data_IF_805982525345
#
_entry.id   IF_805982525345
#
_cell.length_a   1.000
_cell.length_b   1.000
_cell.length_c   1.000
_cell.angle_alpha   90.00
_cell.angle_beta   90.00
_cell.angle_gamma   90.00
#
_symmetry.space_group_name_H-M   'P 1'
#
loop_
_entity.id
_entity.type
_entity.pdbx_description
1 polymer ?
#
# COMPACT_ATOMS: atom_id res chain seq x y z
N UNK A 1 -11.12 -6.75 -18.12
CA UNK A 1 -10.71 -6.74 -16.63
C UNK A 1 -10.28 -5.27 -16.58
N UNK A 2 -10.74 -4.31 -15.83
CA UNK A 2 -10.11 -3.34 -15.35
C UNK A 2 -8.87 -3.25 -14.49
N UNK A 3 -7.74 -2.68 -14.49
CA UNK A 3 -6.42 -2.27 -13.49
C UNK A 3 -7.00 -1.43 -12.56
N UNK A 4 -7.31 -1.87 -11.39
CA UNK A 4 -7.07 -1.41 -10.05
C UNK A 4 -6.20 -0.11 -9.51
N UNK A 5 -6.22 0.92 -9.16
CA UNK A 5 -4.78 1.59 -9.08
C UNK A 5 -5.57 1.93 -7.43
N UNK A 6 -4.81 1.39 -6.28
CA UNK A 6 -5.39 1.82 -4.95
C UNK A 6 -4.40 2.73 -4.41
N UNK A 7 -4.75 3.83 -3.73
CA UNK A 7 -4.20 4.80 -3.06
C UNK A 7 -4.33 4.64 -1.52
N UNK A 8 -3.35 4.30 -0.59
CA UNK A 8 -3.43 4.77 0.31
C UNK A 8 -2.38 5.75 1.29
N UNK A 9 -3.25 6.67 1.69
CA UNK A 9 -2.44 7.68 2.28
C UNK A 9 -2.26 7.49 4.16
N UNK A 10 -1.23 7.20 5.04
CA UNK A 10 -1.09 6.93 6.22
C UNK A 10 -0.43 8.43 6.71
N UNK A 11 -1.22 9.38 8.07
CA UNK A 11 -0.97 10.00 8.46
C UNK A 11 -0.23 9.75 10.01
N UNK A 12 1.18 9.78 10.51
CA UNK A 12 1.31 9.52 11.78
C UNK A 12 1.63 10.90 12.73
N UNK A 13 2.00 10.13 14.16
CA UNK A 13 1.87 11.56 14.85
C UNK A 13 3.75 11.92 14.90
N UNK A 14 4.36 11.39 14.31
CA UNK A 14 5.85 11.81 14.02
C UNK A 14 6.65 11.29 13.01
N UNK A 15 7.05 11.94 12.60
CA UNK A 15 8.29 11.28 11.50
C UNK A 15 9.37 9.42 11.54
N UNK A 16 9.40 9.59 12.92
CA UNK A 16 10.00 8.64 13.71
C UNK A 16 8.73 7.13 13.63
N UNK A 17 7.88 7.43 13.82
CA UNK A 17 6.52 6.48 13.56
C UNK A 17 6.46 6.71 12.07
N UNK A 18 6.37 7.26 11.20
CA UNK A 18 6.06 7.41 9.40
C UNK A 18 7.15 6.40 9.18
N UNK A 19 8.83 6.65 9.45
CA UNK A 19 9.81 6.25 8.90
C UNK A 19 9.91 4.37 9.33
N UNK A 20 9.49 4.18 10.81
CA UNK A 20 9.30 3.42 11.53
C UNK A 20 7.87 2.11 10.48
N UNK A 21 7.21 2.54 10.07
CA UNK A 21 6.04 1.80 9.37
C UNK A 21 6.41 1.35 8.30
N UNK A 22 6.94 2.46 7.22
CA UNK A 22 7.46 2.71 5.67
C UNK A 22 8.24 1.45 6.09
N UNK A 23 9.08 1.15 6.91
CA UNK A 23 10.29 0.05 6.48
C UNK A 23 9.60 -1.20 7.13
N UNK A 24 8.66 -1.09 8.15
CA UNK A 24 7.57 -2.59 8.58
C UNK A 24 7.13 -3.04 7.73
N UNK A 25 5.77 -2.18 6.59
CA UNK A 25 5.28 -2.22 5.57
C UNK A 25 6.14 -2.85 4.08
N UNK A 26 7.42 -2.20 4.12
CA UNK A 26 8.17 -2.95 2.63
C UNK A 26 8.77 -4.16 3.10
N UNK A 27 9.28 -4.54 4.40
CA UNK A 27 9.44 -5.94 4.90
C UNK A 27 7.76 -7.00 4.71
N UNK A 28 6.97 -6.31 4.75
CA UNK A 28 5.40 -7.37 4.96
C UNK A 28 5.41 -7.61 3.31
N UNK A 29 5.33 -6.72 2.49
CA UNK A 29 5.47 -6.73 0.86
C UNK A 29 6.49 -7.47 0.49
N UNK A 30 7.71 -7.75 1.12
CA UNK A 30 8.67 -8.20 0.50
C UNK A 30 8.60 -9.65 1.02
N UNK A 31 7.84 -10.10 2.20
CA UNK A 31 7.53 -11.49 2.67
C UNK A 31 6.66 -12.38 2.23
N UNK A 32 5.92 -11.38 1.78
CA UNK A 32 4.05 -11.90 1.04
C UNK A 32 4.76 -12.06 -0.19
N UNK A 33 4.56 -13.95 0.04
CA UNK A 33 5.07 -14.95 -1.16
C UNK A 33 4.05 -15.74 -1.69
N UNK A 34 2.93 -15.32 -2.39
CA UNK A 34 1.85 -16.13 -3.09
C UNK A 34 2.35 -16.02 -4.42
N UNK A 35 3.37 -16.84 -4.91
CA UNK A 35 3.83 -16.77 -5.94
C UNK A 35 2.91 -16.56 -7.63
N UNK A 36 1.81 -17.30 -7.30
CA UNK A 36 0.51 -17.15 -8.58
C UNK A 36 0.11 -15.96 -8.66
N UNK A 37 0.10 -14.93 -7.56
CA UNK A 37 -0.64 -13.84 -7.11
C UNK A 37 0.34 -12.74 -7.05
N UNK A 38 1.55 -12.54 -6.69
CA UNK A 38 2.30 -11.80 -6.22
C UNK A 38 2.90 -10.80 -7.72
N UNK A 39 2.89 -11.36 -8.27
CA UNK A 39 3.34 -11.18 -9.52
C UNK A 39 2.34 -10.12 -10.62
N UNK A 40 1.35 -10.20 -10.35
CA UNK A 40 -0.06 -9.33 -10.80
C UNK A 40 -0.18 -8.25 -9.67
N UNK A 41 0.66 -7.91 -8.52
CA UNK A 41 0.43 -6.86 -7.89
C UNK A 41 1.78 -6.31 -7.67
N UNK A 42 1.61 -4.82 -7.91
CA UNK A 42 3.08 -3.97 -7.66
C UNK A 42 2.87 -3.06 -6.47
N UNK A 43 3.65 -2.57 -5.81
CA UNK A 43 3.41 -1.63 -5.10
C UNK A 43 4.86 -0.23 -5.09
N UNK A 44 4.29 1.16 -5.08
CA UNK A 44 5.46 2.13 -4.69
C UNK A 44 5.26 2.57 -3.07
N UNK A 45 5.97 2.79 -2.69
CA UNK A 45 6.02 2.92 -1.01
C UNK A 45 6.34 4.43 -0.88
N UNK A 46 6.27 5.49 -0.15
CA UNK A 46 7.00 6.69 -0.71
C UNK A 46 6.25 7.57 0.71
N UNK A 47 7.73 8.37 1.22
CA UNK A 47 7.24 9.53 1.87
C UNK A 47 7.14 10.95 1.39
N UNK A 48 6.18 11.26 1.86
CA UNK A 48 5.90 12.97 1.47
C UNK A 48 6.47 13.77 1.85
N UNK A 49 7.16 14.42 0.45
CA UNK A 49 8.18 15.65 0.52
C UNK A 49 8.07 16.53 1.06
N UNK A 50 6.55 17.14 1.47
CA UNK A 50 6.47 18.44 2.25
C UNK A 50 5.45 17.86 3.70
N UNK A 51 5.81 16.72 4.20
CA UNK A 51 5.04 16.52 5.42
C UNK A 51 5.55 15.38 6.01
N UNK A 52 6.78 15.26 6.73
CA UNK A 52 7.88 13.94 6.87
C UNK A 52 7.15 12.82 7.92
N UNK A 53 5.90 13.48 8.28
CA UNK A 53 5.02 12.38 9.24
C UNK A 53 4.10 11.61 8.08
N UNK A 54 3.51 11.76 6.86
CA UNK A 54 2.91 11.28 5.92
C UNK A 54 3.43 10.24 4.98
N UNK A 55 3.16 9.23 4.67
CA UNK A 55 3.42 8.37 3.52
C UNK A 55 2.37 7.92 2.91
N UNK A 56 2.27 7.44 1.68
CA UNK A 56 1.68 7.30 0.84
C UNK A 56 1.87 5.39 0.21
N UNK A 57 1.06 4.58 -0.41
CA UNK A 57 1.24 3.53 -0.77
C UNK A 57 0.49 3.69 -2.64
N UNK A 58 1.05 3.32 -3.36
CA UNK A 58 0.46 3.33 -4.93
C UNK A 58 0.40 1.48 -5.44
N UNK A 59 -0.36 0.98 -4.78
CA UNK A 59 -0.97 -0.57 -5.06
C UNK A 59 -1.64 -0.45 -6.95
N UNK A 60 -1.37 -1.28 -7.99
CA UNK A 60 -1.45 -1.71 -9.16
C UNK A 60 -1.33 -3.24 -9.08
N UNK A 61 -2.93 -3.03 -9.27
CA UNK A 61 -3.39 -4.88 -9.41
C UNK A 61 -3.99 -5.08 -10.17
N UNK A 62 -3.83 -6.43 -11.58
CA UNK A 62 -4.33 -6.43 -12.88
C UNK A 62 -5.41 -7.64 -12.67
N UNK A 63 -5.63 -8.27 -11.85
CA UNK A 63 -6.23 -9.31 -11.68
C UNK A 63 -7.79 -9.70 -10.34
N UNK A 64 -8.80 -9.68 -10.13
CA UNK A 64 -9.60 -10.29 -9.38
C UNK A 64 -9.19 -11.02 -7.99
N UNK A 65 -8.56 -11.99 -8.48
CA UNK A 65 -8.22 -12.97 -7.62
C UNK A 65 -7.08 -12.68 -6.66
N UNK A 66 -5.98 -11.89 -7.83
CA UNK A 66 -4.75 -11.06 -6.90
C UNK A 66 -5.46 -9.45 -6.10
N UNK A 67 -6.56 -9.07 -5.91
CA UNK A 67 -6.87 -7.91 -5.34
C UNK A 67 -7.61 -9.01 -4.29
N UNK A 68 -8.57 -9.96 -4.39
CA UNK A 68 -8.96 -10.36 -3.16
C UNK A 68 -8.61 -10.89 -2.26
N UNK A 69 -7.24 -11.71 -2.56
CA UNK A 69 -5.73 -12.14 -2.03
C UNK A 69 -5.27 -10.96 -1.03
N UNK A 70 -5.17 -9.87 -2.03
CA UNK A 70 -4.48 -8.35 -1.02
C UNK A 70 -5.35 -8.21 -0.29
N UNK A 71 -6.29 -8.00 -0.26
CA UNK A 71 -7.36 -7.36 0.58
C UNK A 71 -7.48 -8.46 1.85
N UNK A 72 -7.06 -9.86 2.08
CA UNK A 72 -7.34 -10.77 3.15
C UNK A 72 -5.57 -10.71 3.68
N UNK A 73 -4.46 -10.50 2.86
CA UNK A 73 -3.24 -10.50 3.43
C UNK A 73 -3.26 -8.98 4.42
N UNK A 74 -3.87 -7.96 3.76
CA UNK A 74 -3.48 -6.70 4.25
C UNK A 74 -4.40 -6.54 5.39
N UNK A 75 -5.73 -7.37 5.83
CA UNK A 75 -6.61 -7.08 6.77
C UNK A 75 -5.65 -7.97 7.76
N UNK A 76 -5.17 -9.21 7.70
CA UNK A 76 -4.81 -10.03 8.34
C UNK A 76 -3.26 -9.83 8.85
N UNK A 77 -2.38 -8.78 8.04
CA UNK A 77 -0.99 -8.88 8.33
C UNK A 77 -0.60 -7.52 8.65
N UNK A 78 -1.53 -6.16 7.45
CA UNK A 78 -0.83 -5.15 7.54
C UNK A 78 -1.28 -4.07 8.70
N UNK A 79 -2.70 -4.11 8.23
CA UNK A 79 -3.50 -3.71 9.34
C UNK A 79 -3.21 -4.20 10.82
N UNK A 80 -3.47 -5.20 11.38
CA UNK A 80 -2.69 -4.98 12.88
C UNK A 80 -1.05 -4.65 13.38
N UNK A 81 -0.40 -4.36 12.13
CA UNK A 81 1.28 -3.55 12.25
C UNK A 81 0.66 -2.23 12.35
N UNK A 82 -0.12 -2.22 11.51
CA UNK A 82 -0.68 -0.06 11.50
C UNK A 82 -1.02 0.23 12.50
N UNK A 83 -2.28 -0.41 13.56
CA UNK A 83 -2.96 -0.48 14.33
C UNK A 83 -2.00 -0.27 15.55
N UNK A 84 -0.89 -0.41 15.71
CA UNK A 84 0.26 -0.25 16.75
C UNK A 84 0.80 1.30 16.76
N UNK A 85 0.70 2.22 15.58
CA UNK A 85 0.30 3.28 15.28
C UNK A 85 -0.44 4.18 15.68
N UNK A 86 -0.92 5.07 16.15
CA UNK A 86 -1.64 6.46 16.43
C UNK A 86 -1.55 6.96 14.70
N UNK A 87 -2.48 6.65 14.06
CA UNK A 87 -2.98 7.43 12.25
C UNK A 87 -4.24 7.58 12.15
N UNK A 88 -4.15 8.41 10.72
CA UNK A 88 -5.19 8.67 9.86
C UNK A 88 -4.92 8.32 8.99
N UNK A 89 -5.67 7.52 8.00
CA UNK A 89 -5.94 6.36 6.56
C UNK A 89 -6.41 7.27 5.84
N UNK A 90 -6.54 7.21 5.06
CA UNK A 90 -7.34 7.70 3.50
C UNK A 90 -7.35 6.54 2.55
N UNK A 91 -7.78 6.43 2.23
CA UNK A 91 -8.12 4.69 0.75
C UNK A 91 -8.57 5.39 -0.29
N UNK A 92 -7.98 5.53 -1.31
CA UNK A 92 -8.67 5.64 -2.44
C UNK A 92 -8.70 4.28 -3.63
N UNK A 93 -9.69 3.61 -4.29
CA UNK A 93 -9.53 2.46 -4.82
C UNK A 93 -10.38 3.13 -6.13
N UNK A 94 -9.61 3.16 -7.28
CA UNK A 94 -9.24 3.95 -9.03
C UNK A 94 -8.92 3.05 -9.52
N UNK A 95 -9.85 2.94 -10.92
CA UNK A 95 -9.89 2.52 -11.96
C UNK A 95 -8.73 3.18 -13.01
N UNK A 96 -7.23 2.59 -13.84
CA UNK A 96 -7.00 3.17 -14.21
C UNK A 96 -7.52 3.55 -15.73
N UNK A 97 -7.57 4.42 -16.29
CA UNK A 97 -8.14 4.82 -17.51
C UNK A 97 -7.50 5.39 -18.54
N UNK A 98 -5.94 5.96 -18.04
CA UNK A 98 -5.19 5.99 -19.16
C UNK A 98 -3.59 6.43 -18.47
N UNK A 99 -3.09 6.20 -19.43
CA UNK A 99 -1.40 6.19 -18.87
C UNK A 99 -1.00 6.78 -20.15
N UNK A 100 -0.46 7.85 -20.02
CA UNK A 100 0.82 8.84 -20.80
C UNK A 100 2.45 8.93 -20.68
N UNK A 101 2.92 8.52 -21.33
CA UNK A 101 4.13 8.56 -21.22
C UNK A 101 5.16 9.82 -22.16
N UNK A 102 5.75 10.81 -21.42
CA UNK A 102 6.30 11.92 -22.42
C UNK A 102 7.47 11.32 -22.17
#
# INVERSE_FOLDING_TARGET
MTVLKRLNINKFTSEADNDAFIEELKQMWLAWNETSIATKISVDINKDRNDPTRMTAFVTASDDDAISAMNKWSKNVVMPVRDKYQHENIMIDAELVASVSK
#
